data_IF_405032920530
#
_entry.id   IF_405032920530
#
_cell.length_a   1.000
_cell.length_b   1.000
_cell.length_c   1.000
_cell.angle_alpha   90.00
_cell.angle_beta   90.00
_cell.angle_gamma   90.00
#
_symmetry.space_group_name_H-M   'P 1'
#
loop_
_entity.id
_entity.type
_entity.pdbx_description
1 polymer ?
#
# COMPACT_ATOMS: atom_id res chain seq x y z
N UNK A 1 0.77 14.46 -15.85
CA UNK A 1 2.20 14.93 -15.42
C UNK A 1 1.83 16.69 -15.24
N UNK A 2 1.40 17.23 -16.34
CA UNK A 2 1.29 18.82 -16.52
C UNK A 2 0.83 18.94 -14.88
N UNK A 3 -0.54 18.32 -14.22
CA UNK A 3 -0.76 18.83 -12.98
C UNK A 3 -0.29 18.10 -12.14
N UNK A 4 0.84 17.12 -12.07
CA UNK A 4 1.84 16.93 -10.72
C UNK A 4 2.86 17.98 -10.82
N UNK A 5 3.45 18.43 -12.13
CA UNK A 5 4.50 19.54 -12.16
C UNK A 5 3.94 20.65 -11.53
N UNK A 6 2.22 20.95 -11.78
CA UNK A 6 1.78 22.52 -11.25
C UNK A 6 1.96 22.25 -9.62
N UNK A 7 1.37 20.77 -9.09
CA UNK A 7 1.11 20.59 -7.70
C UNK A 7 2.70 20.35 -7.06
N UNK A 8 4.24 20.36 -7.79
CA UNK A 8 4.90 20.43 -6.96
C UNK A 8 5.30 18.86 -6.62
N UNK A 9 4.75 17.70 -7.07
CA UNK A 9 4.71 16.61 -6.71
C UNK A 9 6.02 16.06 -7.71
N UNK A 10 6.95 15.39 -6.53
CA UNK A 10 7.71 14.59 -7.47
C UNK A 10 7.46 13.52 -7.73
N UNK A 11 8.03 12.69 -8.97
CA UNK A 11 7.37 11.17 -9.30
C UNK A 11 8.17 10.38 -9.03
N UNK A 12 8.08 9.71 -8.29
CA UNK A 12 9.42 8.13 -7.86
C UNK A 12 9.34 7.87 -9.20
N UNK A 13 10.17 6.95 -10.08
CA UNK A 13 9.95 5.86 -10.52
C UNK A 13 9.52 4.14 -10.19
N UNK A 14 8.50 4.13 -10.75
CA UNK A 14 7.98 2.44 -10.81
C UNK A 14 8.03 1.72 -11.36
N UNK A 15 9.07 0.14 -11.31
CA UNK A 15 8.98 -0.78 -12.30
C UNK A 15 7.86 -1.12 -12.76
N UNK A 16 7.42 -1.76 -13.60
CA UNK A 16 5.67 -2.35 -14.39
C UNK A 16 6.03 -3.67 -13.71
N UNK A 17 4.47 -4.10 -13.26
CA UNK A 17 4.49 -5.58 -12.74
C UNK A 17 5.07 -5.35 -11.37
N UNK A 18 5.34 -4.67 -10.23
CA UNK A 18 6.32 -4.74 -9.20
C UNK A 18 5.36 -4.60 -7.91
N UNK A 19 4.04 -5.32 -7.65
CA UNK A 19 3.38 -5.33 -6.36
C UNK A 19 3.85 -5.63 -5.60
N UNK A 20 4.82 -6.03 -4.99
CA UNK A 20 5.82 -6.06 -4.14
C UNK A 20 6.89 -4.58 -3.75
N UNK A 21 6.76 -3.50 -4.51
CA UNK A 21 7.64 -2.50 -4.51
C UNK A 21 6.15 -1.51 -4.02
N UNK A 22 5.34 -1.78 -4.35
CA UNK A 22 4.26 -0.81 -3.79
C UNK A 22 3.82 -0.86 -2.33
N UNK A 23 3.23 -0.03 -1.04
CA UNK A 23 3.08 -0.70 0.47
C UNK A 23 1.73 -0.63 0.18
N UNK A 24 1.16 0.03 -0.72
CA UNK A 24 -0.67 -0.60 -0.39
C UNK A 24 -0.69 -1.90 -0.80
N UNK A 25 0.06 -2.88 -1.91
CA UNK A 25 -0.12 -4.00 -2.49
C UNK A 25 0.39 -5.19 -1.42
N UNK A 26 1.75 -4.61 -0.93
CA UNK A 26 2.03 -5.77 0.11
C UNK A 26 1.87 -5.72 1.62
N UNK A 27 1.80 -4.62 1.92
CA UNK A 27 0.90 -4.18 3.71
C UNK A 27 -0.37 -3.78 3.32
N UNK A 28 -0.80 -2.49 2.95
CA UNK A 28 -2.32 -2.22 3.31
C UNK A 28 -3.25 -3.15 2.89
N UNK A 29 -2.92 -3.36 1.68
CA UNK A 29 -4.64 -4.34 1.34
C UNK A 29 -4.59 -5.60 1.90
N UNK A 30 -3.66 -6.56 2.04
CA UNK A 30 -3.55 -7.37 2.80
C UNK A 30 -4.00 -7.54 4.34
N UNK A 31 -3.85 -6.78 4.92
CA UNK A 31 -4.37 -6.65 5.99
C UNK A 31 -5.52 -6.23 6.38
N UNK A 32 -6.17 -4.97 5.53
CA UNK A 32 -7.43 -5.19 5.18
C UNK A 32 -8.16 -5.89 4.01
N UNK A 33 -7.87 -6.83 3.87
CA UNK A 33 -8.18 -8.15 2.83
C UNK A 33 -8.50 -9.36 4.38
N UNK A 34 -7.52 -9.34 5.09
CA UNK A 34 -8.02 -10.19 6.52
C UNK A 34 -9.16 -9.80 7.19
N UNK A 35 -9.27 -8.48 7.30
CA UNK A 35 -10.52 -7.87 8.17
C UNK A 35 -11.34 -7.94 7.40
N UNK A 36 -11.54 -8.03 6.35
CA UNK A 36 -12.86 -7.97 5.55
C UNK A 36 -13.41 -9.14 4.83
N UNK A 37 -12.65 -10.33 4.96
CA UNK A 37 -12.53 -11.59 4.99
C UNK A 37 -13.78 -12.01 5.61
N UNK A 38 -14.39 -12.74 4.92
CA UNK A 38 -15.62 -13.21 5.02
C UNK A 38 -17.06 -12.37 5.30
N UNK A 39 -17.03 -10.95 5.49
CA UNK A 39 -17.78 -10.65 6.07
C UNK A 39 -18.65 -10.19 4.80
N UNK A 40 -19.97 -10.17 4.79
CA UNK A 40 -21.12 -9.64 4.04
C UNK A 40 -21.44 -8.40 4.27
N UNK A 41 -21.66 -7.45 3.16
CA UNK A 41 -22.38 -5.98 3.32
C UNK A 41 -22.88 -5.76 2.74
N UNK A 42 -24.19 -4.99 2.88
CA UNK A 42 -25.44 -4.90 2.39
C UNK A 42 -25.05 -3.29 1.69
N UNK A 43 -25.48 -3.01 1.04
CA UNK A 43 -25.31 -1.68 0.28
C UNK A 43 -23.75 -0.64 0.60
N UNK A 44 -23.52 0.74 1.35
CA UNK A 44 -22.75 1.20 1.16
C UNK A 44 -22.25 0.98 2.89
N UNK A 45 -22.24 -0.62 3.38
CA UNK A 45 -21.50 -1.01 5.13
C UNK A 45 -20.28 -1.41 5.13
N UNK A 46 -20.00 -1.37 3.58
CA UNK A 46 -18.33 -1.72 3.33
C UNK A 46 -17.62 -0.65 3.27
N UNK A 47 -17.94 -0.09 3.00
CA UNK A 47 -17.09 1.88 3.51
C UNK A 47 -17.14 2.21 4.86
N UNK A 48 -18.29 1.50 5.21
CA UNK A 48 -18.15 2.51 6.94
C UNK A 48 -17.17 1.50 7.53
N UNK A 49 -17.05 0.08 7.08
CA UNK A 49 -16.45 -1.06 7.89
C UNK A 49 -14.66 -0.80 7.72
N UNK A 50 -14.74 -0.07 6.43
CA UNK A 50 -12.93 0.58 6.14
C UNK A 50 -12.58 1.52 6.53
N UNK A 51 -13.56 2.62 6.81
CA UNK A 51 -13.45 3.95 7.53
C UNK A 51 -12.85 3.91 8.81
N UNK A 52 -13.60 2.47 9.76
CA UNK A 52 -13.47 2.23 10.92
C UNK A 52 -12.66 1.43 11.27
N UNK A 53 -11.99 0.33 9.93
CA UNK A 53 -10.53 -0.11 10.13
C UNK A 53 -9.39 0.66 10.19
N UNK A 54 -9.41 1.91 9.50
CA UNK A 54 -8.00 2.73 9.28
C UNK A 54 -8.27 3.80 10.75
N UNK A 55 -9.50 3.83 10.95
CA UNK A 55 -9.44 4.98 12.14
C UNK A 55 -8.70 4.47 13.37
N UNK A 56 -8.35 2.87 13.67
CA UNK A 56 -8.19 2.35 14.70
C UNK A 56 -6.87 2.40 15.06
N UNK A 57 -6.13 3.00 13.58
CA UNK A 57 -4.65 2.91 13.15
C UNK A 57 -3.92 4.09 13.51
N UNK A 58 -2.78 4.09 14.54
CA UNK A 58 -1.84 5.50 14.34
C UNK A 58 -1.38 5.48 13.23
N UNK A 59 -0.60 6.78 13.24
CA UNK A 59 0.46 6.98 12.31
C UNK A 59 1.54 6.39 12.13
N UNK A 60 1.48 5.80 13.21
CA UNK A 60 2.99 4.61 13.49
C UNK A 60 2.96 3.56 12.61
N UNK A 61 1.68 2.97 12.26
CA UNK A 61 1.28 2.06 11.73
C UNK A 61 1.90 2.02 10.47
N UNK A 62 1.13 2.97 9.48
CA UNK A 62 1.67 3.41 8.17
C UNK A 62 3.18 4.22 7.72
N UNK A 63 3.56 4.34 8.96
CA UNK A 63 5.06 5.13 8.81
C UNK A 63 6.15 3.30 8.90
N UNK A 64 5.52 2.80 9.69
CA UNK A 64 6.06 0.89 9.29
C UNK A 64 6.13 0.20 8.41
N UNK A 65 4.90 0.52 7.39
CA UNK A 65 4.52 0.06 6.34
C UNK A 65 5.59 0.63 5.36
N UNK A 66 5.35 2.34 5.09
CA UNK A 66 6.52 2.68 4.57
C UNK A 66 8.08 2.27 4.49
N UNK A 67 8.19 1.96 6.00
CA UNK A 67 9.85 1.73 6.28
C UNK A 67 9.84 0.52 5.48
N UNK A 68 9.21 -0.45 5.43
CA UNK A 68 9.41 -1.62 4.49
C UNK A 68 9.88 -1.84 2.81
N UNK A 69 9.66 -0.58 2.63
CA UNK A 69 10.05 0.01 1.36
C UNK A 69 11.41 -0.03 1.10
N UNK A 70 12.18 0.08 2.12
CA UNK A 70 13.72 0.03 1.99
C UNK A 70 13.97 -1.49 1.75
N UNK A 71 13.28 -2.44 2.68
CA UNK A 71 13.51 -3.80 2.99
C UNK A 71 13.43 -4.47 1.71
N UNK A 72 12.28 -4.10 0.71
CA UNK A 72 12.10 -4.64 -0.97
C UNK A 72 12.52 -4.01 -1.87
N UNK A 73 13.31 -2.87 -1.64
CA UNK A 73 14.27 -2.34 -2.80
C UNK A 73 15.80 -3.25 -2.75
N UNK A 74 15.64 -2.98 -1.50
CA UNK A 74 16.92 -4.42 -1.25
C UNK A 74 16.95 -5.52 -1.65
N UNK A 75 15.70 -6.16 -1.62
CA UNK A 75 15.80 -8.13 -1.87
C UNK A 75 15.92 -7.91 -3.36
N UNK A 76 14.75 -6.59 -4.19
CA UNK A 76 14.85 -6.34 -4.92
C UNK A 76 16.07 -6.33 -6.27
N UNK A 77 16.91 -5.82 -5.62
CA UNK A 77 18.24 -5.51 -6.39
C UNK A 77 18.90 -6.93 -5.93
N UNK A 78 18.80 -7.34 -4.41
CA UNK A 78 19.67 -8.98 -4.34
C UNK A 78 19.01 -9.74 -5.53
N UNK A 79 17.82 -9.68 -5.90
CA UNK A 79 17.28 -10.55 -6.54
C UNK A 79 17.38 -10.49 -8.36
N UNK A 80 18.29 -9.75 -8.50
CA UNK A 80 18.61 -8.72 -9.97
C UNK A 80 16.99 -8.53 -10.48
N UNK A 81 16.11 -7.92 -10.11
CA UNK A 81 14.92 -7.17 -10.33
C UNK A 81 14.04 -8.63 -10.22
N UNK A 82 14.35 -9.14 -10.07
CA UNK A 82 13.16 -10.95 -9.68
C UNK A 82 12.36 -10.81 -8.68
N UNK A 83 10.64 -11.47 -8.68
CA UNK A 83 10.13 -11.16 -7.31
C UNK A 83 10.80 -11.45 -6.01
N UNK A 84 9.90 -10.58 -5.23
CA UNK A 84 10.90 -11.42 -3.99
C UNK A 84 9.51 -12.13 -3.18
#
# INVERSE_FOLDING_TARGET
LVKLHELRFELIPHPSYSPDLVPCEFFQFPNLKICLGGKKFSLNEEVVAVNEYFAGFKTAYFSGGIKKLEICWTKCIDLDRDYI
#
